data_IF_729311427318
#
_entry.id   IF_729311427318
#
_cell.length_a   1.000
_cell.length_b   1.000
_cell.length_c   1.000
_cell.angle_alpha   90.00
_cell.angle_beta   90.00
_cell.angle_gamma   90.00
#
_symmetry.space_group_name_H-M   'P 1'
#
loop_
_entity.id
_entity.type
_entity.pdbx_description
1 polymer ?
#
# COMPACT_ATOMS: atom_id res chain seq x y z
N UNK A 1 -2.52 12.29 -5.73
CA UNK A 1 -2.13 11.63 -4.55
C UNK A 1 -0.88 10.39 -5.30
N UNK A 2 0.10 10.06 -4.95
CA UNK A 2 1.04 9.64 -5.75
C UNK A 2 1.34 7.96 -4.91
N UNK A 3 0.96 7.11 -5.69
CA UNK A 3 1.01 6.06 -5.48
C UNK A 3 1.83 5.26 -6.32
N UNK A 4 1.87 3.57 -6.28
CA UNK A 4 2.52 2.13 -6.86
C UNK A 4 1.44 1.65 -7.65
N UNK A 5 1.60 1.65 -8.80
CA UNK A 5 0.75 0.88 -9.95
C UNK A 5 1.21 -0.06 -9.95
N UNK A 6 0.68 -1.39 -9.58
CA UNK A 6 1.51 -2.68 -10.40
C UNK A 6 0.44 -3.64 -10.69
N UNK A 7 0.39 -4.11 -11.56
CA UNK A 7 -0.57 -5.39 -12.48
C UNK A 7 -0.09 -6.42 -13.23
N UNK A 8 -0.40 -7.11 -13.36
CA UNK A 8 0.14 -8.89 -13.96
C UNK A 8 0.38 -8.69 -15.48
N UNK A 9 -0.55 -9.44 -16.49
CA UNK A 9 -0.14 -9.69 -17.80
C UNK A 9 -0.79 -8.18 -18.49
N UNK A 10 -1.85 -7.43 -18.21
CA UNK A 10 -2.42 -6.21 -18.95
C UNK A 10 -2.83 -5.56 -17.87
N UNK A 11 -2.85 -4.17 -18.49
CA UNK A 11 -3.48 -2.83 -17.61
C UNK A 11 -5.04 -2.42 -17.83
N UNK A 12 -5.51 -1.96 -16.93
CA UNK A 12 -7.07 -1.37 -17.33
C UNK A 12 -7.92 -2.57 -16.79
N UNK A 13 -7.82 -3.01 -15.86
CA UNK A 13 -8.75 -3.95 -15.59
C UNK A 13 -9.30 -3.08 -13.92
N UNK A 14 -10.24 -3.74 -13.64
CA UNK A 14 -11.06 -3.45 -12.51
C UNK A 14 -9.80 -3.21 -11.47
N UNK A 15 -9.96 -2.37 -10.49
CA UNK A 15 -8.59 -1.63 -9.40
C UNK A 15 -9.13 -2.33 -7.85
N UNK A 16 -7.83 -2.50 -7.75
CA UNK A 16 -8.07 -2.82 -5.75
C UNK A 16 -7.16 -1.48 -5.36
N UNK A 17 -7.49 -0.85 -4.03
CA UNK A 17 -6.75 -0.30 -3.67
C UNK A 17 -6.43 -0.45 -2.42
N UNK A 18 -4.75 -0.21 -2.03
CA UNK A 18 -4.67 -1.21 -1.10
C UNK A 18 -3.91 0.63 -0.22
N UNK A 19 -4.64 1.07 0.56
CA UNK A 19 -4.18 2.11 1.25
C UNK A 19 -3.99 2.00 2.86
N UNK A 20 -3.07 2.52 3.74
CA UNK A 20 -2.95 2.65 4.81
C UNK A 20 -2.15 3.97 6.04
N UNK A 21 -2.11 4.03 6.61
CA UNK A 21 -1.77 5.26 7.72
C UNK A 21 -2.59 5.99 7.63
N UNK A 22 -3.74 6.32 7.78
CA UNK A 22 -4.34 7.57 7.44
C UNK A 22 -4.24 7.80 8.89
N UNK A 23 -4.38 7.31 9.91
CA UNK A 23 -4.00 7.98 11.48
C UNK A 23 -2.22 7.90 11.45
N UNK A 24 -1.67 8.88 11.85
CA UNK A 24 -0.53 9.37 11.91
C UNK A 24 0.31 8.43 13.03
N UNK A 25 -0.35 7.03 13.56
CA UNK A 25 0.25 6.28 15.00
C UNK A 25 0.20 5.16 14.15
N UNK A 26 -0.63 4.53 12.99
CA UNK A 26 -1.02 3.35 12.49
C UNK A 26 0.21 2.85 11.99
N UNK A 27 1.26 3.01 12.61
CA UNK A 27 2.72 2.60 11.15
C UNK A 27 2.70 1.21 10.73
N UNK A 28 1.99 0.56 11.05
CA UNK A 28 2.33 -1.46 11.31
C UNK A 28 1.47 -1.59 10.04
N UNK A 29 0.86 -1.10 9.86
CA UNK A 29 -0.64 -0.85 8.53
C UNK A 29 0.16 -0.83 7.22
N UNK A 30 1.60 0.72 7.31
CA UNK A 30 1.66 0.88 5.96
C UNK A 30 2.86 -0.35 5.73
N UNK A 31 3.65 -0.82 7.08
CA UNK A 31 4.31 -2.14 6.76
C UNK A 31 3.66 -3.28 5.77
N UNK A 32 2.60 -3.76 6.62
CA UNK A 32 1.59 -4.35 5.98
C UNK A 32 1.60 -4.57 4.39
N UNK A 33 0.97 -3.58 4.29
CA UNK A 33 0.68 -3.10 2.81
C UNK A 33 1.69 -2.97 2.10
N UNK A 34 2.96 -2.52 2.46
CA UNK A 34 4.39 -3.02 1.51
C UNK A 34 4.48 -4.30 1.37
N UNK A 35 4.23 -5.01 2.98
CA UNK A 35 4.69 -6.90 2.55
C UNK A 35 3.22 -6.95 1.68
N UNK A 36 2.42 -6.62 1.32
CA UNK A 36 1.50 -7.53 0.41
C UNK A 36 1.92 -7.14 -1.05
N UNK A 37 2.38 -6.12 -0.74
CA UNK A 37 2.93 -5.82 -2.85
C UNK A 37 3.99 -6.42 -3.01
N UNK A 38 4.71 -6.63 -1.98
CA UNK A 38 6.31 -7.58 -1.94
C UNK A 38 5.25 -9.03 -2.15
N UNK A 39 4.52 -9.50 -1.43
CA UNK A 39 4.01 -10.71 -2.09
C UNK A 39 3.79 -10.90 -3.21
N UNK A 40 2.87 -9.82 -3.79
CA UNK A 40 2.13 -9.75 -5.52
C UNK A 40 3.59 -9.94 -6.05
N UNK A 41 4.43 -9.69 -6.11
CA UNK A 41 5.58 -8.77 -6.93
C UNK A 41 6.23 -10.67 -7.00
N UNK A 42 6.92 -10.88 -5.67
CA UNK A 42 7.89 -12.20 -5.53
C UNK A 42 7.15 -13.30 -6.14
N UNK A 43 5.59 -13.77 -6.04
CA UNK A 43 4.90 -14.68 -6.01
C UNK A 43 4.34 -15.03 -7.35
N UNK A 44 4.12 -13.68 -8.56
CA UNK A 44 3.44 -13.26 -9.57
C UNK A 44 3.65 -14.90 -10.65
N UNK A 45 4.89 -15.15 -10.50
CA UNK A 45 5.39 -16.45 -11.92
C UNK A 45 5.29 -17.29 -11.06
N UNK A 46 5.54 -17.36 -9.78
CA UNK A 46 5.74 -19.05 -9.36
C UNK A 46 4.22 -19.25 -8.30
N UNK A 47 3.40 -18.54 -8.18
CA UNK A 47 2.21 -18.92 -7.39
C UNK A 47 0.90 -18.57 -8.28
N UNK A 48 0.36 -19.80 -9.21
CA UNK A 48 -1.11 -19.59 -9.49
C UNK A 48 -2.17 -18.97 -9.08
N UNK A 49 -2.49 -18.61 -7.81
CA UNK A 49 -3.23 -17.48 -6.62
C UNK A 49 -3.00 -16.51 -7.32
N UNK A 50 -1.69 -16.21 -7.16
CA UNK A 50 -1.19 -14.68 -7.03
C UNK A 50 -1.27 -14.19 -8.24
N UNK A 51 -0.50 -14.85 -9.25
CA UNK A 51 -1.17 -14.58 -10.53
C UNK A 51 -2.42 -14.81 -11.28
N UNK A 52 -3.52 -15.61 -10.37
CA UNK A 52 -4.82 -15.67 -11.14
C UNK A 52 -5.53 -14.04 -10.50
N UNK A 53 -5.50 -13.47 -9.07
CA UNK A 53 -5.54 -12.55 -8.87
C UNK A 53 -5.19 -11.02 -9.75
N UNK A 54 -3.76 -11.23 -9.93
CA UNK A 54 -3.04 -9.90 -10.61
C UNK A 54 -3.32 -9.84 -11.90
N UNK A 55 -3.59 -10.87 -12.99
CA UNK A 55 -4.21 -11.11 -14.04
C UNK A 55 -5.28 -10.25 -14.01
N UNK A 56 -6.15 -10.50 -12.78
CA UNK A 56 -7.83 -10.24 -12.98
C UNK A 56 -7.64 -8.59 -12.70
N UNK A 57 -7.22 -8.00 -11.84
CA UNK A 57 -7.09 -6.94 -11.22
C UNK A 57 -5.72 -5.63 -11.61
N UNK A 58 -6.00 -4.70 -11.41
CA UNK A 58 -4.89 -3.44 -11.25
C UNK A 58 -5.11 -3.53 -9.79
N UNK A 59 -3.73 -3.44 -9.37
CA UNK A 59 -3.57 -3.19 -8.14
C UNK A 59 -2.64 -1.68 -7.66
N UNK A 60 -2.97 -0.54 -7.02
CA UNK A 60 -2.92 0.36 -6.75
C UNK A 60 -2.22 0.38 -4.96
N UNK A 61 -1.10 0.58 -4.64
CA UNK A 61 -0.40 0.43 -3.46
C UNK A 61 0.00 2.27 -2.90
N UNK A 62 -0.74 2.46 -1.84
CA UNK A 62 -0.45 3.77 -0.66
C UNK A 62 -0.43 3.52 0.59
N UNK A 63 1.40 3.18 1.05
CA UNK A 63 1.70 2.53 2.56
C UNK A 63 0.85 3.88 2.86
N UNK A 64 0.96 4.82 2.90
CA UNK A 64 0.88 6.28 4.01
C UNK A 64 0.02 7.26 3.32
N UNK A 65 -1.32 7.54 3.79
CA UNK A 65 -1.98 8.29 3.58
C UNK A 65 -1.75 9.38 4.08
N UNK A 66 -1.25 9.84 5.16
CA UNK A 66 -0.74 10.85 5.95
C UNK A 66 0.38 10.91 6.44
N UNK A 67 1.20 11.15 5.65
CA UNK A 67 2.81 11.13 5.98
C UNK A 67 3.19 12.40 6.98
N UNK A 68 2.33 13.49 6.85
CA UNK A 68 2.53 14.85 7.78
C UNK A 68 2.50 13.79 9.79
N UNK A 69 1.31 13.25 9.52
CA UNK A 69 1.19 12.52 10.73
C UNK A 69 1.83 11.54 11.42
N UNK A 70 2.25 10.43 10.30
CA UNK A 70 3.64 9.83 10.56
C UNK A 70 4.49 10.37 11.19
N UNK A 71 4.97 11.66 10.57
CA UNK A 71 6.28 12.69 10.41
C UNK A 71 6.19 13.24 11.83
N UNK A 72 4.92 13.85 12.11
CA UNK A 72 4.97 13.97 13.47
C UNK A 72 5.02 13.42 14.39
N UNK A 73 4.71 12.13 14.90
CA UNK A 73 4.56 11.20 15.68
C UNK A 73 5.65 10.36 15.93
N UNK A 74 6.73 10.24 14.72
CA UNK A 74 8.24 9.40 14.62
C UNK A 74 9.02 11.05 15.14
N UNK A 75 8.60 11.95 15.25
CA UNK A 75 9.38 12.93 15.60
C UNK A 75 9.41 13.28 16.95
N UNK A 76 8.04 12.83 17.43
CA UNK A 76 7.16 13.16 18.72
C UNK A 76 7.11 14.33 18.61
N UNK A 77 6.79 14.89 17.89
CA UNK A 77 5.72 16.29 17.84
C UNK A 77 4.61 16.31 17.88
N UNK A 78 4.33 16.55 19.21
CA UNK A 78 3.00 16.81 19.72
C UNK A 78 1.90 17.96 19.03
N UNK A 79 1.09 18.06 18.49
CA UNK A 79 0.12 19.48 18.18
C UNK A 79 0.20 20.26 19.57
N UNK A 80 0.53 21.45 19.31
CA UNK A 80 0.40 22.48 20.72
C UNK A 80 -1.05 22.48 20.38
N UNK A 81 -1.58 22.24 21.63
CA UNK A 81 -3.31 22.01 21.55
C UNK A 81 -3.48 23.64 22.35
N UNK A 82 -3.77 24.79 21.88
CA UNK A 82 -3.92 26.02 22.11
C UNK A 82 -5.33 25.57 23.37
#
# INVERSE_FOLDING_TARGET
MTGIHIWGHAKGKPAVVFFGASHGREWIVAKSIEWIAEQFLSQYESNAKVKAVMDKYDVYIVPVVNPDGKQATINNISPNIR
#
